data_IF_458324308703
#
_entry.id   IF_458324308703
#
_cell.length_a   1.000
_cell.length_b   1.000
_cell.length_c   1.000
_cell.angle_alpha   90.00
_cell.angle_beta   90.00
_cell.angle_gamma   90.00
#
_symmetry.space_group_name_H-M   'P 1'
#
loop_
_entity.id
_entity.type
_entity.pdbx_description
1 polymer ?
#
# COMPACT_ATOMS: atom_id res chain seq x y z
N UNK A 1 -7.70 -21.70 -71.45
CA UNK A 1 -7.12 -21.83 -70.03
C UNK A 1 -8.66 -22.14 -69.09
N UNK A 2 -8.37 -23.46 -68.43
CA UNK A 2 -8.86 -24.09 -67.86
C UNK A 2 -8.47 -23.99 -65.99
N UNK A 3 -9.56 -22.71 -65.49
CA UNK A 3 -8.90 -22.71 -63.81
C UNK A 3 -9.56 -23.92 -63.33
N UNK A 4 -8.61 -24.10 -62.24
CA UNK A 4 -8.54 -25.25 -62.11
C UNK A 4 -9.50 -24.94 -59.98
N UNK A 5 -10.29 -24.88 -60.56
CA UNK A 5 -11.53 -24.49 -58.98
C UNK A 5 -11.04 -25.59 -57.93
N UNK A 6 -9.54 -25.71 -57.35
CA UNK A 6 -9.80 -26.80 -56.35
C UNK A 6 -10.48 -25.99 -55.06
N UNK A 7 -11.70 -26.65 -54.43
CA UNK A 7 -12.76 -25.73 -53.49
C UNK A 7 -11.77 -27.02 -52.29
N UNK A 8 -12.12 -25.70 -51.23
CA UNK A 8 -11.62 -26.95 -50.02
C UNK A 8 -12.11 -27.28 -49.25
N UNK A 9 -11.54 -28.56 -49.15
CA UNK A 9 -12.20 -29.43 -48.47
C UNK A 9 -12.48 -29.62 -46.71
N UNK A 10 -13.94 -29.93 -46.49
CA UNK A 10 -14.38 -29.79 -45.58
C UNK A 10 -13.23 -30.04 -44.16
N UNK A 11 -12.52 -31.28 -44.25
CA UNK A 11 -11.76 -31.49 -43.23
C UNK A 11 -10.34 -30.51 -43.00
N UNK A 12 -10.00 -29.84 -43.88
CA UNK A 12 -9.07 -28.91 -44.26
C UNK A 12 -9.44 -27.72 -43.67
N UNK A 13 -10.67 -27.31 -43.43
CA UNK A 13 -11.22 -26.20 -42.67
C UNK A 13 -11.19 -26.79 -41.37
N UNK A 14 -11.97 -28.12 -40.96
CA UNK A 14 -11.69 -27.94 -39.22
C UNK A 14 -10.66 -28.51 -39.07
N UNK A 15 -9.41 -28.64 -39.74
CA UNK A 15 -8.37 -28.83 -39.25
C UNK A 15 -7.74 -27.26 -38.77
N UNK A 16 -7.59 -26.05 -39.90
CA UNK A 16 -7.55 -25.19 -39.78
C UNK A 16 -8.11 -24.51 -38.62
N UNK A 17 -9.52 -24.82 -38.22
CA UNK A 17 -10.31 -24.25 -37.14
C UNK A 17 -9.65 -24.81 -35.77
N UNK A 18 -9.33 -25.77 -35.90
CA UNK A 18 -9.37 -26.20 -34.98
C UNK A 18 -7.71 -26.07 -34.32
N UNK A 19 -6.85 -26.05 -35.03
CA UNK A 19 -5.45 -25.64 -34.67
C UNK A 19 -5.73 -24.10 -34.35
N UNK A 20 -6.18 -22.94 -35.61
CA UNK A 20 -6.25 -21.54 -34.62
C UNK A 20 -7.00 -21.38 -33.81
N UNK A 21 -7.94 -22.38 -33.27
CA UNK A 21 -8.81 -22.41 -31.70
C UNK A 21 -7.82 -23.01 -30.56
N UNK A 22 -6.61 -23.63 -30.79
CA UNK A 22 -5.73 -23.88 -29.70
C UNK A 22 -4.60 -22.65 -29.93
N UNK A 23 -4.17 -22.30 -30.69
CA UNK A 23 -3.56 -20.90 -30.40
C UNK A 23 -3.82 -19.87 -29.85
N UNK A 24 -5.59 -19.17 -30.07
CA UNK A 24 -5.92 -18.24 -29.71
C UNK A 24 -6.44 -18.74 -28.52
N UNK A 25 -6.62 -20.37 -27.73
CA UNK A 25 -6.84 -20.60 -26.22
C UNK A 25 -5.53 -20.36 -25.51
N UNK A 26 -4.27 -20.30 -26.34
CA UNK A 26 -3.27 -20.40 -25.76
C UNK A 26 -2.68 -19.05 -24.96
N UNK A 27 -2.59 -18.15 -26.63
CA UNK A 27 -2.77 -16.36 -26.47
C UNK A 27 -3.56 -15.96 -25.35
N UNK A 28 -5.24 -16.43 -25.37
CA UNK A 28 -5.70 -15.97 -24.21
C UNK A 28 -5.29 -16.00 -22.65
N UNK A 29 -4.90 -17.57 -22.71
CA UNK A 29 -4.65 -17.71 -21.18
C UNK A 29 -3.10 -16.94 -20.40
N UNK A 30 -1.99 -16.56 -21.79
CA UNK A 30 -0.86 -15.76 -21.47
C UNK A 30 -1.61 -14.12 -21.58
N UNK A 31 -2.63 -13.87 -22.10
CA UNK A 31 -3.05 -12.79 -21.66
C UNK A 31 -3.80 -12.59 -20.52
N UNK A 32 -4.24 -13.57 -20.21
CA UNK A 32 -5.27 -13.26 -18.84
C UNK A 32 -4.15 -13.00 -17.82
N UNK A 33 -3.07 -14.15 -17.30
CA UNK A 33 -2.17 -14.27 -16.60
C UNK A 33 -1.33 -13.35 -16.64
N UNK A 34 -0.73 -12.11 -17.59
CA UNK A 34 0.07 -10.93 -17.98
C UNK A 34 -1.38 -10.04 -17.10
N UNK A 35 -2.16 -10.00 -17.46
CA UNK A 35 -3.19 -8.79 -16.90
C UNK A 35 -3.47 -8.76 -15.75
N UNK A 36 -3.92 -10.13 -14.72
CA UNK A 36 -3.94 -10.54 -13.58
C UNK A 36 -2.77 -10.12 -12.90
N UNK A 37 -1.52 -10.17 -13.40
CA UNK A 37 -0.08 -9.85 -12.50
C UNK A 37 0.09 -8.60 -12.48
N UNK A 38 -0.56 -7.94 -13.65
CA UNK A 38 -0.06 -6.36 -13.86
C UNK A 38 -1.39 -5.70 -12.94
N UNK A 39 -2.62 -6.17 -12.42
CA UNK A 39 -3.33 -5.35 -11.51
C UNK A 39 -2.96 -5.69 -10.11
N UNK A 40 -2.22 -6.59 -9.72
CA UNK A 40 -1.54 -6.59 -8.26
C UNK A 40 -0.48 -6.03 -8.58
N UNK A 41 0.52 -6.12 -9.21
CA UNK A 41 1.69 -5.27 -8.85
C UNK A 41 1.25 -3.38 -9.31
N UNK A 42 -0.11 -3.11 -10.25
CA UNK A 42 0.18 -1.48 -9.83
C UNK A 42 -0.96 -1.32 -8.54
N UNK A 43 -1.44 -2.42 -8.04
CA UNK A 43 -2.18 -2.09 -6.73
C UNK A 43 -1.08 -1.91 -5.54
N UNK A 44 -0.24 -2.58 -5.69
CA UNK A 44 1.39 -2.70 -4.55
C UNK A 44 2.18 -1.42 -5.10
N UNK A 45 2.03 -0.98 -5.96
CA UNK A 45 3.19 0.27 -6.43
C UNK A 45 2.11 1.43 -5.67
N UNK A 46 0.79 1.46 -5.91
CA UNK A 46 -0.10 2.44 -5.55
C UNK A 46 0.02 2.36 -3.85
N UNK A 47 0.11 1.58 -3.22
CA UNK A 47 -0.09 1.15 -1.63
C UNK A 47 1.50 1.90 -1.61
N UNK A 48 2.42 1.79 -1.95
CA UNK A 48 4.03 2.05 -2.17
C UNK A 48 4.21 3.60 -1.71
N UNK A 49 3.13 3.83 -2.84
CA UNK A 49 3.04 5.39 -3.67
C UNK A 49 2.53 6.14 -1.81
N UNK A 50 0.69 5.35 -1.69
CA UNK A 50 0.67 5.90 -0.17
C UNK A 50 1.20 5.94 0.92
N UNK A 51 2.13 4.71 0.90
CA UNK A 51 2.75 4.57 2.03
C UNK A 51 3.78 5.74 2.38
N UNK A 52 4.99 6.39 0.81
CA UNK A 52 5.38 7.28 0.75
C UNK A 52 4.78 8.64 0.95
N UNK A 53 3.80 8.80 0.80
CA UNK A 53 3.09 9.97 1.00
C UNK A 53 2.70 10.37 3.02
N UNK A 54 2.56 9.02 3.48
CA UNK A 54 2.06 8.96 4.70
C UNK A 54 3.61 9.55 5.55
N UNK A 55 4.81 8.80 4.89
CA UNK A 55 6.13 9.08 5.03
C UNK A 55 6.28 10.48 5.70
N UNK A 56 6.48 10.89 4.45
CA UNK A 56 6.82 12.27 3.82
C UNK A 56 5.65 13.54 4.93
N UNK A 57 4.32 12.86 4.97
CA UNK A 57 3.78 13.78 5.99
C UNK A 57 3.85 13.69 7.47
N UNK A 58 4.25 12.54 7.91
CA UNK A 58 5.04 12.22 9.11
C UNK A 58 6.14 13.02 9.47
N UNK A 59 7.26 13.15 8.25
CA UNK A 59 8.43 13.58 8.44
C UNK A 59 8.11 15.76 8.55
N UNK A 60 7.25 15.94 7.86
CA UNK A 60 6.89 17.62 7.98
C UNK A 60 6.37 17.49 9.38
N UNK A 61 5.26 17.17 9.84
CA UNK A 61 4.85 16.70 11.10
C UNK A 61 6.34 16.97 12.31
N UNK A 62 6.60 15.78 11.81
CA UNK A 62 8.23 15.57 13.00
C UNK A 62 8.81 16.48 12.59
N UNK A 63 9.02 17.38 11.96
CA UNK A 63 10.32 18.82 11.93
C UNK A 63 9.47 19.82 11.96
N UNK A 64 8.13 20.05 12.25
CA UNK A 64 7.27 21.10 12.48
C UNK A 64 7.07 21.15 14.36
N UNK A 65 6.45 20.24 14.29
CA UNK A 65 6.16 20.18 16.19
C UNK A 65 7.03 20.02 16.94
N UNK A 66 7.25 20.63 18.56
CA UNK A 66 7.85 19.97 19.35
C UNK A 66 7.74 18.65 19.94
N UNK A 67 6.28 18.62 20.38
CA UNK A 67 6.01 17.01 20.89
C UNK A 67 4.68 16.78 19.78
N UNK A 68 4.60 15.23 20.05
CA UNK A 68 3.43 15.05 19.08
C UNK A 68 3.15 13.56 19.34
N UNK A 69 1.72 12.93 19.61
CA UNK A 69 1.55 12.00 19.46
C UNK A 69 0.67 11.14 18.10
N UNK A 70 1.25 9.58 17.99
CA UNK A 70 0.88 9.02 17.01
C UNK A 70 -0.33 8.05 17.58
N UNK A 71 -1.56 8.00 16.90
CA UNK A 71 -2.95 7.54 17.60
C UNK A 71 -3.32 6.47 16.47
N UNK A 72 -3.49 5.30 16.96
CA UNK A 72 -4.17 4.19 15.97
C UNK A 72 -5.61 3.74 16.51
N UNK A 73 -6.52 3.85 16.03
CA UNK A 73 -7.72 3.69 16.27
C UNK A 73 -8.76 2.85 15.16
N UNK A 74 -9.02 1.82 14.95
CA UNK A 74 -9.91 1.26 14.19
C UNK A 74 -9.60 1.49 12.63
N UNK A 75 -8.32 1.37 12.04
CA UNK A 75 -7.68 1.46 11.00
C UNK A 75 -7.17 2.62 10.33
N UNK A 76 -7.53 3.62 11.53
CA UNK A 76 -6.87 4.89 11.09
C UNK A 76 -5.78 5.87 12.05
N UNK A 77 -4.84 6.18 11.06
CA UNK A 77 -3.92 6.61 11.34
C UNK A 77 -3.74 7.93 12.07
N UNK A 78 -4.20 8.52 12.99
CA UNK A 78 -4.22 10.32 13.36
C UNK A 78 -2.93 10.40 14.40
N UNK A 79 -2.39 11.96 13.77
CA UNK A 79 -1.60 12.57 14.42
C UNK A 79 -2.32 13.62 15.51
N UNK A 80 -1.80 13.62 17.13
CA UNK A 80 -2.78 14.19 17.86
C UNK A 80 -1.38 15.42 18.34
N UNK A 81 -1.56 16.58 18.23
CA UNK A 81 -0.87 17.50 19.01
C UNK A 81 -1.31 18.38 20.10
N UNK A 82 -0.91 18.47 21.42
CA UNK A 82 -1.41 19.41 22.48
C UNK A 82 -0.24 20.53 22.85
N UNK A 83 -1.21 21.40 22.63
CA UNK A 83 -0.30 22.91 23.11
C UNK A 83 -0.28 22.64 24.79
N UNK A 84 0.65 23.89 25.07
CA UNK A 84 0.89 24.00 26.53
C UNK A 84 -0.28 24.09 27.46
N UNK A 85 -1.20 25.07 26.98
CA UNK A 85 -2.73 25.20 27.15
C UNK A 85 -3.45 24.23 27.55
N UNK A 86 -3.04 22.84 27.13
CA UNK A 86 -3.73 21.91 27.03
C UNK A 86 -4.73 21.36 26.62
N UNK A 87 -5.05 22.44 25.39
CA UNK A 87 -6.01 22.46 23.83
C UNK A 87 -5.28 21.08 23.30
N UNK A 88 -5.79 19.80 22.47
CA UNK A 88 -5.31 19.29 21.60
C UNK A 88 -6.14 19.03 20.62
N UNK A 89 -5.45 19.11 19.40
CA UNK A 89 -6.06 18.69 18.10
C UNK A 89 -5.47 17.52 17.24
N UNK A 90 -6.18 16.46 16.84
CA UNK A 90 -6.59 15.38 16.30
C UNK A 90 -6.60 15.49 14.85
N UNK A 91 -5.99 15.33 13.97
CA UNK A 91 -5.71 15.39 12.45
C UNK A 91 -5.79 13.36 12.09
N UNK A 92 -6.68 12.79 11.36
CA UNK A 92 -6.44 11.48 10.48
C UNK A 92 -5.55 12.47 9.77
N UNK A 93 -4.78 11.15 9.23
CA UNK A 93 -3.73 11.39 8.32
C UNK A 93 -4.45 10.54 7.11
N UNK A 94 -4.75 8.86 7.36
CA UNK A 94 -4.98 8.25 6.51
C UNK A 94 -5.70 7.29 7.66
N UNK A 95 -7.12 6.71 6.51
CA UNK A 95 -7.79 5.33 7.25
C UNK A 95 -8.07 4.50 5.61
N UNK A 96 -7.40 4.16 4.72
CA UNK A 96 -7.81 3.25 4.02
C UNK A 96 -6.65 1.88 4.13
N UNK A 97 -6.23 2.02 4.96
CA UNK A 97 -5.37 0.59 5.76
C UNK A 97 -5.40 0.67 6.80
N UNK A 98 -5.18 -1.41 6.89
CA UNK A 98 -5.09 -1.68 8.54
C UNK A 98 -2.95 -1.83 8.69
N UNK A 99 -3.24 -0.51 9.94
CA UNK A 99 -1.24 -0.80 10.34
C UNK A 99 -0.82 -1.60 11.23
N UNK A 100 -1.49 -2.72 11.46
CA UNK A 100 -1.45 -3.37 12.43
C UNK A 100 0.25 -4.43 11.98
N UNK A 101 1.27 -4.15 12.92
CA UNK A 101 2.31 -4.38 12.99
C UNK A 101 3.14 -3.74 12.33
N UNK A 102 2.53 -2.29 12.47
CA UNK A 102 3.65 -1.08 12.34
C UNK A 102 4.66 -0.62 13.68
N UNK A 103 6.00 -0.66 13.39
CA UNK A 103 6.64 -0.36 14.53
C UNK A 103 7.34 0.68 14.52
N UNK A 104 7.02 1.71 16.11
CA UNK A 104 7.47 2.91 16.17
C UNK A 104 8.70 3.29 17.16
N UNK A 105 9.99 3.12 17.15
CA UNK A 105 10.65 3.43 18.60
C UNK A 105 10.53 1.84 19.62
N UNK A 106 10.42 0.90 18.57
CA UNK A 106 10.54 -0.38 18.48
C UNK A 106 8.96 -0.70 19.45
N UNK A 107 7.86 -0.06 19.38
CA UNK A 107 6.44 -0.30 19.83
C UNK A 107 5.97 -1.00 18.82
N UNK A 108 4.81 -2.32 18.63
CA UNK A 108 4.29 -2.19 17.16
C UNK A 108 3.24 -2.04 17.94
N UNK A 109 2.35 -1.96 16.96
CA UNK A 109 0.93 -1.17 16.48
C UNK A 109 -0.09 -2.55 15.99
N UNK A 110 -1.38 -2.41 16.87
CA UNK A 110 -2.53 -3.42 16.62
C UNK A 110 -3.35 -2.25 16.19
N UNK A 111 -3.41 -1.65 14.53
CA UNK A 111 -4.87 -0.81 14.74
C UNK A 111 -6.02 -1.38 14.49
N UNK A 112 -6.30 -2.55 14.70
CA UNK A 112 -7.70 -3.23 14.77
C UNK A 112 -8.64 -2.45 15.54
N UNK A 113 -7.77 -2.92 16.85
CA UNK A 113 -8.55 -2.23 18.09
C UNK A 113 -8.81 -0.77 18.35
N UNK A 114 -10.29 -0.58 18.67
CA UNK A 114 -10.63 0.58 18.60
C UNK A 114 -10.64 1.02 20.18
N UNK A 115 -10.42 -0.18 21.40
CA UNK A 115 -10.19 0.29 22.58
C UNK A 115 -9.33 -1.06 23.17
N UNK A 116 -8.28 -1.03 23.78
CA UNK A 116 -7.66 0.10 23.89
C UNK A 116 -6.97 0.71 23.04
N UNK A 117 -6.90 1.85 22.57
CA UNK A 117 -6.61 2.38 21.57
C UNK A 117 -4.75 2.44 21.72
N UNK A 118 -3.92 1.87 20.53
CA UNK A 118 -2.70 1.52 20.36
C UNK A 118 -2.47 3.18 20.01
N UNK A 119 -1.40 3.82 20.96
CA UNK A 119 -0.78 5.34 20.98
C UNK A 119 0.91 5.29 21.07
N UNK A 120 1.66 6.04 20.45
CA UNK A 120 3.21 6.19 20.86
C UNK A 120 3.25 7.62 21.05
N UNK A 121 2.86 8.06 22.64
CA UNK A 121 3.10 9.04 23.39
C UNK A 121 4.32 10.08 23.40
N UNK A 122 4.37 11.06 23.30
CA UNK A 122 5.31 12.17 23.58
C UNK A 122 6.97 11.94 22.43
N UNK A 123 6.46 11.75 21.22
CA UNK A 123 7.78 11.85 20.40
C UNK A 123 7.68 13.60 20.38
N UNK A 124 9.23 13.62 20.61
CA UNK A 124 9.85 15.08 21.14
C UNK A 124 11.07 14.75 19.35
N UNK A 125 10.83 15.73 18.62
CA UNK A 125 11.48 15.50 17.45
C UNK A 125 13.21 16.46 17.95
N UNK A 126 12.98 17.11 19.06
CA UNK A 126 14.33 17.92 19.06
C UNK A 126 15.00 16.83 20.15
N UNK A 127 14.46 15.24 20.48
CA UNK A 127 15.77 15.35 21.40
C UNK A 127 16.56 14.08 20.41
N UNK A 128 15.23 13.44 19.80
CA UNK A 128 15.67 12.42 18.53
C UNK A 128 14.83 11.87 17.95
N UNK A 129 15.67 11.35 16.89
CA UNK A 129 14.84 10.94 15.56
C UNK A 129 13.96 9.97 16.03
N UNK A 130 12.84 9.46 15.37
CA UNK A 130 12.18 8.57 15.55
C UNK A 130 12.19 7.18 14.51
N UNK A 131 12.42 5.89 15.00
CA UNK A 131 12.36 5.54 14.08
C UNK A 131 11.04 4.30 13.56
N UNK A 132 10.88 4.52 12.05
CA UNK A 132 9.52 4.04 11.47
C UNK A 132 9.41 2.83 10.79
N UNK A 133 8.75 1.92 10.96
CA UNK A 133 8.92 0.27 10.55
C UNK A 133 7.12 0.50 10.04
N UNK A 134 6.64 1.34 8.94
CA UNK A 134 5.40 1.72 8.57
C UNK A 134 5.14 0.44 7.50
N UNK A 135 4.02 -0.67 8.54
CA UNK A 135 3.02 -1.25 7.54
C UNK A 135 1.80 -0.71 6.95
N UNK A 136 1.41 -1.31 5.72
CA UNK A 136 0.22 -1.15 5.43
C UNK A 136 -0.22 -2.27 4.73
N UNK A 137 -1.42 -2.94 5.18
CA UNK A 137 -2.24 -3.81 4.51
C UNK A 137 -3.31 -3.50 4.18
N UNK A 138 -4.10 -3.95 2.74
CA UNK A 138 -5.30 -3.50 2.03
C UNK A 138 -6.16 -4.14 2.93
N UNK A 139 -7.00 -3.34 3.43
CA UNK A 139 -8.57 -3.99 3.98
C UNK A 139 -9.47 -4.99 3.16
N UNK A 140 -9.56 -4.88 2.13
CA UNK A 140 -10.48 -5.97 1.15
C UNK A 140 -9.43 -7.32 1.02
N UNK A 141 -7.79 -6.99 0.80
CA UNK A 141 -7.44 -8.22 0.64
C UNK A 141 -5.58 -7.90 1.62
N UNK A 142 -5.98 -9.28 2.98
CA UNK A 142 -4.88 -9.59 3.41
C UNK A 142 -3.52 -9.83 3.01
N UNK A 143 -3.66 -10.16 1.99
CA UNK A 143 -2.47 -11.17 1.39
C UNK A 143 -1.40 -9.61 0.25
N UNK A 144 -2.27 -8.31 0.10
CA UNK A 144 -1.52 -6.55 -0.38
C UNK A 144 -1.20 -6.62 0.99
N UNK A 145 0.40 -6.28 1.03
CA UNK A 145 0.75 -5.32 2.04
C UNK A 145 1.92 -4.92 1.39
N UNK A 146 2.26 -3.81 2.43
CA UNK A 146 3.94 -3.01 1.82
C UNK A 146 4.12 -2.83 3.28
N UNK A 147 5.71 -2.74 3.11
CA UNK A 147 6.44 -2.18 4.46
C UNK A 147 7.60 -1.46 4.02
N UNK A 148 7.41 -0.32 4.58
CA UNK A 148 8.62 0.86 4.86
C UNK A 148 9.49 0.83 6.04
N UNK A 149 10.82 0.81 5.84
CA UNK A 149 11.67 1.53 7.12
C UNK A 149 12.21 2.00 6.87
N UNK A 150 12.33 3.20 7.47
CA UNK A 150 12.43 4.65 7.62
C UNK A 150 12.85 5.31 9.26
N UNK A 151 13.38 6.20 9.14
CA UNK A 151 13.77 7.34 10.74
C UNK A 151 12.65 8.34 9.52
N UNK A 152 12.06 9.15 11.13
CA UNK A 152 11.82 10.70 11.17
C UNK A 152 12.71 11.36 11.50
N UNK A 153 13.32 12.15 11.00
CA UNK A 153 14.68 13.29 11.16
C UNK A 153 14.04 14.41 11.33
N UNK A 154 14.77 15.13 12.40
CA UNK A 154 14.91 16.65 12.26
C UNK A 154 16.26 17.04 12.83
N UNK A 155 16.82 18.14 12.26
CA UNK A 155 18.33 19.13 12.40
C UNK A 155 18.40 18.70 14.32
N UNK A 156 19.47 18.02 15.15
CA UNK A 156 19.28 18.37 16.43
C UNK A 156 19.88 19.71 16.37
N UNK A 157 19.56 20.44 16.44
CA UNK A 157 20.72 22.19 16.92
C UNK A 157 21.12 22.03 18.90
N UNK A 158 22.51 21.27 18.69
CA UNK A 158 22.80 21.62 20.14
C UNK A 158 22.56 22.91 21.05
#
# INVERSE_FOLDING_TARGET
MKLNQKGMSLVELLAALALVSIIAGIAWTALSIGFKHTAVETGKTLMQQDANIIIATLTNEHRRNSNYSLVFEGNKLKIETCSASGSCSSQVLDQKYDFSGTVINGIVIDSHDSTPVDQVLGIEPKKKNTDVILKLTDLNNSNNSVTIKTALTRILTN
#
